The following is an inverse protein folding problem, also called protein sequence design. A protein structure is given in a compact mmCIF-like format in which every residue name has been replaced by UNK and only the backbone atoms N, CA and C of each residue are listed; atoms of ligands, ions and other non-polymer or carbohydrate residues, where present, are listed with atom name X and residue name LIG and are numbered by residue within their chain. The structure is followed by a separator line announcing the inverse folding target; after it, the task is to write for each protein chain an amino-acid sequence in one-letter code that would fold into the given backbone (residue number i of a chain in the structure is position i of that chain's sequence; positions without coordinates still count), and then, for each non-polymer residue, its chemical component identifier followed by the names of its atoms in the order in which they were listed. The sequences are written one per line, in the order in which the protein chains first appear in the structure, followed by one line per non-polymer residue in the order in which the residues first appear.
data_IF_697913178088
#
_entry.id   IF_697913178088
#
_cell.length_a   1.000
_cell.length_b   1.000
_cell.length_c   1.000
_cell.angle_alpha   90.00
_cell.angle_beta   90.00
_cell.angle_gamma   90.00
#
_symmetry.space_group_name_H-M   'P 1'
#
loop_
_entity.id
_entity.type
_entity.pdbx_description
1 polymer ?
#
# COMPACT_ATOMS: atom_id res chain seq x y z
N UNK A 1 7.58 -4.50 -22.26
CA UNK A 1 7.54 -3.36 -21.80
C UNK A 1 8.75 -3.68 -20.56
N UNK A 2 10.08 -2.88 -20.76
CA UNK A 2 11.08 -3.52 -19.67
C UNK A 2 10.42 -3.20 -18.67
N UNK A 3 10.85 -4.70 -17.59
CA UNK A 3 9.94 -4.96 -16.57
C UNK A 3 10.10 -3.83 -14.97
N UNK A 4 11.33 -3.16 -14.92
CA UNK A 4 12.12 -2.50 -14.12
C UNK A 4 11.59 -0.90 -14.29
N UNK A 5 10.60 -0.72 -15.46
CA UNK A 5 10.34 1.26 -15.90
C UNK A 5 9.36 1.40 -15.09
N UNK A 6 9.14 0.75 -13.75
CA UNK A 6 7.76 1.48 -12.82
C UNK A 6 8.65 2.07 -11.55
N UNK A 7 9.71 1.72 -11.60
CA UNK A 7 10.60 1.85 -10.73
C UNK A 7 11.03 3.26 -10.59
N UNK A 8 10.49 4.27 -9.59
CA UNK A 8 11.74 5.91 -9.18
C UNK A 8 13.14 5.88 -9.47
N UNK A 9 13.68 6.36 -10.46
CA UNK A 9 14.51 6.30 -10.37
C UNK A 9 15.67 7.89 -10.04
N UNK A 10 14.60 8.74 -10.55
CA UNK A 10 15.44 10.27 -10.26
C UNK A 10 15.11 10.58 -8.68
N UNK A 11 16.04 11.16 -8.56
CA UNK A 11 15.89 11.44 -6.73
C UNK A 11 14.86 12.41 -6.68
N UNK A 12 14.64 13.64 -7.54
CA UNK A 12 13.70 14.70 -7.30
C UNK A 12 12.01 14.19 -7.31
N UNK A 13 12.04 13.32 -8.15
CA UNK A 13 10.47 12.19 -8.24
C UNK A 13 10.10 11.29 -7.09
N UNK A 14 11.23 10.76 -6.40
CA UNK A 14 11.72 10.49 -5.63
C UNK A 14 11.39 11.12 -3.87
N UNK A 15 12.13 12.89 -4.24
CA UNK A 15 11.49 13.41 -3.13
C UNK A 15 10.55 13.65 -2.80
N UNK A 16 9.53 14.16 -4.12
CA UNK A 16 8.24 14.64 -4.24
C UNK A 16 7.47 13.23 -3.66
N UNK A 17 7.42 12.36 -4.24
CA UNK A 17 6.48 11.37 -3.53
C UNK A 17 6.77 10.41 -1.96
N UNK A 18 8.09 11.00 -1.46
CA UNK A 18 8.48 10.71 -0.03
C UNK A 18 7.63 11.80 0.82
N UNK A 19 7.60 12.86 0.22
CA UNK A 19 6.59 14.47 0.71
C UNK A 19 5.55 14.01 0.39
N UNK A 20 4.54 13.54 -0.39
CA UNK A 20 3.22 13.15 -0.49
C UNK A 20 3.05 12.17 0.47
N UNK A 21 4.09 10.81 0.81
CA UNK A 21 4.00 9.98 1.24
C UNK A 21 3.69 10.56 3.16
N UNK A 22 4.52 11.20 3.46
CA UNK A 22 4.80 11.88 4.82
C UNK A 22 3.48 12.65 5.09
N UNK A 23 2.59 13.43 4.40
CA UNK A 23 1.34 14.00 4.82
C UNK A 23 0.33 12.71 4.88
N UNK A 24 0.20 11.98 4.46
CA UNK A 24 -0.37 10.80 4.19
C UNK A 24 -0.64 9.74 5.55
N UNK A 25 1.04 9.62 5.74
CA UNK A 25 1.24 8.56 7.05
C UNK A 25 2.40 9.52 7.95
N UNK A 26 2.20 8.77 9.00
CA UNK A 26 3.18 8.78 9.99
C UNK A 26 4.67 7.40 9.97
N UNK A 27 5.08 7.88 8.68
CA UNK A 27 6.45 6.55 8.77
C UNK A 27 7.27 6.38 10.06
N UNK A 28 7.10 7.01 11.08
CA UNK A 28 7.99 6.52 12.54
C UNK A 28 7.24 5.48 13.09
N UNK A 29 5.92 5.55 12.74
CA UNK A 29 4.57 4.84 13.97
C UNK A 29 4.65 3.49 12.79
N UNK A 30 4.38 2.62 13.39
CA UNK A 30 3.72 1.29 13.61
C UNK A 30 2.45 0.46 14.06
N UNK A 31 1.84 0.06 13.24
CA UNK A 31 0.34 -0.74 14.03
C UNK A 31 1.06 -1.42 15.26
N UNK A 32 0.35 -1.11 16.39
CA UNK A 32 -1.43 -0.75 16.57
C UNK A 32 -1.18 0.80 16.88
N UNK A 33 -0.23 1.50 16.41
CA UNK A 33 -0.18 3.28 16.90
C UNK A 33 -0.24 3.74 15.10
N UNK A 34 -1.58 5.12 15.62
CA UNK A 34 -1.99 5.39 14.22
C UNK A 34 -0.77 6.04 13.28
N UNK A 35 -0.80 5.18 11.99
CA UNK A 35 0.00 5.54 11.10
C UNK A 35 -0.42 6.59 9.78
N UNK A 36 -1.65 6.75 10.14
CA UNK A 36 -2.28 8.06 9.06
C UNK A 36 -2.22 9.21 9.59
N UNK A 37 -1.51 10.29 9.43
CA UNK A 37 -1.26 11.52 9.63
C UNK A 37 -2.70 12.38 8.99
N UNK A 38 -3.17 11.86 7.68
CA UNK A 38 -4.73 12.62 7.45
C UNK A 38 -5.74 11.96 8.16
N UNK A 39 -6.77 12.61 7.93
CA UNK A 39 -8.12 12.01 8.52
C UNK A 39 -8.28 10.80 7.65
N UNK A 40 -9.11 9.76 7.85
CA UNK A 40 -10.06 9.10 7.60
C UNK A 40 -11.21 8.77 8.43
N UNK A 41 -12.28 8.80 7.54
CA UNK A 41 -13.80 8.51 8.46
C UNK A 41 -14.00 7.17 8.04
N UNK A 42 -13.75 6.57 7.47
CA UNK A 42 -13.91 5.07 7.04
C UNK A 42 -12.18 4.44 7.13
N UNK A 43 -12.22 3.14 7.95
CA UNK A 43 -11.13 1.63 7.69
C UNK A 43 -11.51 0.62 7.46
N UNK A 44 -11.03 0.18 6.46
CA UNK A 44 -11.20 -1.44 6.07
C UNK A 44 -9.77 -2.07 6.31
N UNK A 45 -10.49 -3.54 6.54
CA UNK A 45 -8.74 -4.48 6.70
C UNK A 45 -8.69 -5.82 5.98
N UNK A 46 -7.64 -5.84 5.25
CA UNK A 46 -7.56 -7.35 4.99
C UNK A 46 -6.42 -7.73 5.25
N UNK A 47 -5.78 -8.58 4.62
CA UNK A 47 -4.52 -9.75 4.53
C UNK A 47 -3.57 -8.69 4.00
N UNK A 48 -2.39 -8.90 4.08
CA UNK A 48 -1.61 -8.17 3.66
C UNK A 48 -0.86 -8.96 2.66
N UNK A 49 -0.81 -10.43 2.82
CA UNK A 49 -0.64 -11.11 1.58
C UNK A 49 -1.29 -11.13 0.39
N UNK A 50 -2.96 -10.66 0.93
CA UNK A 50 -4.20 -10.38 -0.42
C UNK A 50 -3.53 -8.68 -0.93
N UNK A 51 -3.11 -8.16 -0.46
CA UNK A 51 -2.50 -6.76 -0.80
C UNK A 51 -1.55 -6.95 -1.75
N UNK A 52 -0.39 -7.99 -1.88
CA UNK A 52 0.39 -8.30 -2.64
C UNK A 52 0.09 -9.41 -4.17
N UNK A 53 -1.22 -9.61 -4.39
CA UNK A 53 -1.98 -10.40 -4.89
C UNK A 53 -2.84 -10.29 -6.15
N UNK A 54 -2.83 -10.62 -7.39
CA UNK A 54 -3.45 -9.96 -8.86
C UNK A 54 -4.85 -9.60 -8.42
N UNK A 55 -5.57 -10.12 -7.63
CA UNK A 55 -6.96 -10.05 -7.01
C UNK A 55 -7.09 -9.01 -6.27
N UNK A 56 -6.45 -8.53 -5.80
CA UNK A 56 -6.37 -6.88 -4.88
C UNK A 56 -6.58 -5.70 -6.22
N UNK A 57 -5.95 -5.65 -7.06
CA UNK A 57 -5.69 -4.63 -7.46
C UNK A 57 -7.09 -4.48 -8.34
N UNK A 58 -7.78 -5.17 -8.50
CA UNK A 58 -9.46 -4.49 -8.95
C UNK A 58 -9.52 -3.58 -7.60
N UNK A 59 -9.35 -3.89 -6.48
CA UNK A 59 -9.68 -2.67 -5.23
C UNK A 59 -8.64 -0.79 -5.32
N UNK A 60 -7.97 -1.44 -5.89
CA UNK A 60 -7.13 0.05 -6.40
C UNK A 60 -7.65 0.41 -7.55
N UNK A 61 -7.89 -0.10 -7.96
CA UNK A 61 -8.28 0.21 -9.97
C UNK A 61 -9.81 1.22 -9.45
N UNK A 62 -10.72 0.43 -8.28
CA UNK A 62 -11.85 1.24 -8.19
C UNK A 62 -11.56 2.57 -7.55
N UNK A 63 -10.85 2.67 -6.13
CA UNK A 63 -10.52 3.12 -5.75
C UNK A 63 -10.04 4.62 -6.53
N UNK A 64 -8.95 4.37 -7.34
CA UNK A 64 -8.47 5.31 -8.40
C UNK A 64 -9.51 5.88 -9.62
N UNK A 65 -10.26 4.90 -9.85
CA UNK A 65 -11.31 5.47 -10.67
C UNK A 65 -12.15 5.88 -10.27
N UNK A 66 -12.95 5.91 -9.33
CA UNK A 66 -13.73 6.94 -8.20
C UNK A 66 -13.48 8.52 -8.07
N UNK A 67 -12.03 8.60 -8.22
CA UNK A 67 -11.26 9.67 -7.75
C UNK A 67 -11.15 10.62 -9.20
N UNK A 68 -10.78 9.82 -10.61
CA UNK A 68 -10.19 9.95 -12.07
C UNK A 68 -8.59 9.63 -12.23
N UNK A 69 -8.06 8.98 -11.00
CA UNK A 69 -6.65 9.06 -11.12
C UNK A 69 -6.23 8.20 -11.46
N UNK A 70 -4.81 8.39 -12.34
CA UNK A 70 -4.07 7.61 -13.61
C UNK A 70 -2.92 6.44 -13.29
N UNK A 71 -2.46 6.91 -12.36
CA UNK A 71 -1.44 6.59 -11.32
C UNK A 71 -2.01 6.06 -9.99
N UNK A 72 -1.11 5.36 -9.49
CA UNK A 72 -0.69 4.75 -8.06
C UNK A 72 0.60 5.00 -7.67
N UNK A 73 1.17 5.29 -6.72
CA UNK A 73 2.16 5.23 -5.96
C UNK A 73 2.45 4.43 -4.85
N UNK A 74 3.27 2.82 -5.20
CA UNK A 74 3.22 1.73 -4.72
C UNK A 74 4.94 1.91 -3.94
N UNK A 75 4.76 2.41 -2.42
CA UNK A 75 6.23 2.43 -2.00
C UNK A 75 6.32 1.32 -0.88
N UNK A 76 7.45 0.64 -1.00
CA UNK A 76 8.28 0.20 0.26
C UNK A 76 9.19 0.81 1.18
N UNK A 77 8.65 0.95 2.42
CA UNK A 77 8.88 1.53 3.48
C UNK A 77 10.26 0.81 4.73
N UNK A 78 10.00 -0.73 4.05
CA UNK A 78 10.70 -1.69 4.71
C UNK A 78 11.17 -2.61 4.08
N UNK A 79 12.09 -3.03 3.51
CA UNK A 79 13.37 -2.43 4.17
C UNK A 79 13.47 -0.98 3.56
N UNK A 80 14.37 -0.42 4.36
CA UNK A 80 14.47 1.20 3.86
C UNK A 80 14.86 1.92 2.57
N UNK A 81 13.61 2.88 1.84
CA UNK A 81 14.12 2.94 1.10
C UNK A 81 15.76 3.71 0.31
N UNK A 82 15.46 4.87 1.02
CA UNK A 82 17.38 5.59 1.34
C UNK A 82 18.35 4.38 1.27
N UNK A 83 18.24 3.84 2.91
CA UNK A 83 18.95 3.64 3.86
C UNK A 83 19.58 2.21 3.05
N UNK A 84 19.11 1.38 2.91
CA UNK A 84 19.07 -0.38 2.07
C UNK A 84 18.98 0.18 0.42
N UNK A 85 17.79 0.23 0.17
CA UNK A 85 17.55 -0.04 -1.17
C UNK A 85 18.18 0.85 -2.29
N UNK A 86 18.36 2.22 -2.07
CA UNK A 86 18.70 3.01 -3.09
C UNK A 86 20.28 2.84 -3.00
N UNK A 87 21.01 3.02 -1.46
CA UNK A 87 22.64 2.66 -1.42
C UNK A 87 22.67 1.59 -2.09
N UNK A 88 21.88 0.32 -2.13
CA UNK A 88 22.72 -1.21 -2.55
C UNK A 88 21.99 -0.93 -3.94
N UNK A 89 21.29 -0.46 -4.57
CA UNK A 89 20.72 -0.45 -6.27
C UNK A 89 20.84 0.54 -7.02
N UNK A 90 21.16 1.88 -6.30
CA UNK A 90 21.00 3.03 -6.73
C UNK A 90 19.89 3.83 -7.29
N UNK A 91 18.33 3.23 -7.24
CA UNK A 91 17.00 3.23 -6.78
C UNK A 91 16.38 3.04 -6.40
N UNK A 92 14.63 3.73 -6.24
CA UNK A 92 14.09 3.52 -5.25
C UNK A 92 13.22 2.73 -4.96
N UNK A 93 13.01 1.63 -4.31
CA UNK A 93 11.92 0.56 -4.26
C UNK A 93 10.52 1.64 -4.13
N UNK A 94 10.32 2.25 -4.40
CA UNK A 94 9.06 3.24 -4.90
C UNK A 94 8.52 2.82 -6.60
N UNK A 95 7.33 2.39 -6.58
CA UNK A 95 6.91 2.22 -8.07
C UNK A 95 5.94 2.85 -8.58
N UNK A 96 5.42 3.66 -9.42
CA UNK A 96 4.46 4.31 -10.07
C UNK A 96 3.33 3.42 -11.08
N UNK A 97 2.55 3.15 -10.50
CA UNK A 97 1.76 1.99 -11.84
C UNK A 97 0.90 2.56 -12.07
N UNK A 98 0.90 2.97 -13.24
CA UNK A 98 -0.41 3.46 -14.11
C UNK A 98 -2.04 2.30 -13.79
N UNK A 99 -3.22 2.64 -13.92
CA UNK A 99 -4.35 2.39 -13.38
C UNK A 99 -4.60 1.26 -14.54
N UNK A 100 -3.93 1.70 -15.74
CA UNK A 100 -4.47 0.83 -16.88
C UNK A 100 -3.80 -0.68 -16.95
N UNK A 101 -2.95 -0.88 -15.78
CA UNK A 101 -2.24 -2.51 -15.58
C UNK A 101 -3.64 -3.10 -15.52
N UNK A 102 -3.13 -4.29 -16.33
CA UNK A 102 -3.67 -5.85 -15.73
C UNK A 102 -3.63 -5.98 -14.45
N UNK A 103 -4.41 -6.99 -13.72
CA UNK A 103 -4.36 -7.72 -12.10
C UNK A 103 -2.87 -8.71 -12.39
N UNK A 104 -2.32 -9.28 -13.39
CA UNK A 104 -1.61 -9.63 -13.71
C UNK A 104 -0.20 -8.98 -14.14
N UNK A 105 -0.36 -8.11 -14.97
CA UNK A 105 0.67 -7.08 -14.61
C UNK A 105 1.00 -6.75 -13.39
N UNK A 106 0.14 -6.26 -12.22
CA UNK A 106 0.47 -5.71 -11.30
C UNK A 106 1.29 -6.31 -10.23
N UNK A 107 0.76 -7.91 -9.83
CA UNK A 107 1.28 -9.13 -9.28
C UNK A 107 2.71 -9.17 -10.31
N UNK A 108 3.07 -9.00 -11.29
CA UNK A 108 4.11 -9.20 -11.66
C UNK A 108 5.09 -8.23 -11.78
N UNK A 109 4.97 -6.87 -11.62
CA UNK A 109 5.79 -5.77 -11.29
C UNK A 109 6.32 -5.88 -9.79
N UNK A 110 5.74 -6.48 -8.56
CA UNK A 110 5.82 -6.45 -7.35
C UNK A 110 6.69 -7.40 -7.35
N UNK A 111 6.62 -8.85 -8.01
CA UNK A 111 8.01 -9.48 -8.30
C UNK A 111 9.00 -9.15 -8.91
N UNK A 112 9.24 -8.45 -9.33
CA UNK A 112 10.48 -7.56 -9.76
C UNK A 112 11.24 -6.83 -9.14
N UNK A 113 12.75 -8.08 -8.79
CA UNK A 113 13.37 -7.04 -8.20
C UNK A 113 14.61 -6.81 -8.98
N UNK A 114 15.72 -6.14 -8.41
CA UNK A 114 16.87 -5.97 -8.97
C UNK A 114 17.79 -6.88 -10.11
N UNK A 115 17.91 -6.78 -11.14
CA UNK A 115 18.96 -7.67 -12.09
C UNK A 115 19.61 -9.59 -11.57
N UNK A 116 20.05 -9.23 -10.30
CA UNK A 116 20.89 -9.94 -9.83
C UNK A 116 20.33 -10.14 -8.49
N UNK A 117 19.65 -9.39 -7.67
CA UNK A 117 19.02 -10.06 -6.43
C UNK A 117 17.02 -9.41 -6.57
N UNK A 118 16.85 -10.87 -7.06
CA UNK A 118 15.27 -10.89 -7.56
C UNK A 118 14.61 -11.18 -5.84
N UNK A 119 15.00 -11.77 -5.00
CA UNK A 119 14.71 -11.61 -3.68
C UNK A 119 14.52 -10.12 -3.15
N UNK A 120 15.15 -9.33 -3.09
CA UNK A 120 14.35 -7.75 -2.88
C UNK A 120 13.53 -7.19 -3.92
N UNK A 121 12.64 -8.09 -4.54
CA UNK A 121 11.24 -7.72 -4.83
C UNK A 121 10.19 -7.15 -3.84
N UNK A 122 9.29 -5.95 -4.12
CA UNK A 122 8.55 -5.55 -3.39
C UNK A 122 7.56 -6.75 -2.37
N UNK A 123 7.32 -7.88 -3.77
CA UNK A 123 6.72 -9.13 -3.18
C UNK A 123 7.62 -9.80 -2.22
N UNK A 124 8.16 -10.24 -2.19
CA UNK A 124 9.29 -10.87 -1.09
C UNK A 124 9.74 -10.31 -0.27
N UNK A 125 10.41 -9.33 -0.18
CA UNK A 125 11.22 -8.31 0.68
C UNK A 125 10.30 -7.36 1.71
N UNK A 126 9.10 -7.02 0.91
CA UNK A 126 8.64 -6.02 1.97
C UNK A 126 8.08 -6.26 3.06
N UNK A 127 8.33 -5.56 4.34
CA UNK A 127 8.05 -5.98 5.75
C UNK A 127 6.77 -4.31 5.65
N UNK A 128 7.41 -3.50 5.48
CA UNK A 128 5.93 -2.24 5.35
C UNK A 128 5.83 -1.79 4.15
N UNK A 129 4.79 -1.43 3.46
CA UNK A 129 4.41 -1.22 1.77
C UNK A 129 3.06 -0.45 2.03
N UNK A 130 3.02 1.20 1.13
CA UNK A 130 1.75 1.65 1.23
C UNK A 130 1.10 1.54 -0.47
N UNK A 131 0.44 1.82 -1.11
CA UNK A 131 -0.76 2.53 -1.76
C UNK A 131 -1.00 3.50 -1.51
N UNK A 132 -0.87 4.35 -2.37
CA UNK A 132 -1.56 5.93 -2.30
C UNK A 132 -1.36 6.69 -3.63
N UNK A 133 -2.58 7.13 -3.96
CA UNK A 133 -2.48 8.34 -5.32
C UNK A 133 -2.35 9.65 -4.62
N UNK A 134 -1.61 11.06 -5.82
CA UNK A 134 -1.41 11.99 -5.39
C UNK A 134 -2.36 12.87 -4.73
N UNK A 135 -3.51 12.58 -4.81
CA UNK A 135 -5.11 13.16 -4.46
C UNK A 135 -5.03 13.32 -3.02
N UNK A 136 -4.97 12.17 -2.31
CA UNK A 136 -4.65 11.86 -0.73
C UNK A 136 -6.02 11.41 -0.82
N UNK A 137 -7.12 11.11 -1.27
CA UNK A 137 -8.53 10.70 -1.10
C UNK A 137 -8.65 9.25 -0.67
N UNK A 138 -7.51 8.42 -0.56
CA UNK A 138 -7.56 7.17 0.18
C UNK A 138 -5.84 6.91 0.08
N UNK A 139 -5.81 5.76 1.31
CA UNK A 139 -4.21 5.39 1.24
C UNK A 139 -4.17 3.94 1.78
N UNK A 140 -3.88 3.16 1.46
CA UNK A 140 -3.81 1.50 1.78
C UNK A 140 -2.18 1.56 2.44
N UNK A 141 -1.95 1.00 4.15
CA UNK A 141 -1.11 1.22 4.88
C UNK A 141 -0.69 -1.19 5.28
N UNK A 142 0.08 -0.93 4.56
CA UNK A 142 0.69 -2.15 4.76
C UNK A 142 1.79 -3.12 5.86
N UNK A 143 1.61 -3.92 6.71
CA UNK A 143 2.75 -4.65 7.61
C UNK A 143 2.58 -5.90 7.46
N UNK A 144 3.00 -6.70 6.71
CA UNK A 144 3.71 -8.54 7.56
C UNK A 144 3.77 -9.38 8.05
N UNK A 145 4.50 -8.56 9.09
CA UNK A 145 4.80 -9.39 10.13
C UNK A 145 3.12 -9.83 11.32
N UNK A 146 2.35 -8.40 10.91
CA UNK A 146 0.74 -8.80 11.36
C UNK A 146 0.06 -8.96 10.28
N UNK A 147 0.35 -9.61 9.28
CA UNK A 147 -0.32 -9.98 7.96
C UNK A 147 -2.04 -9.15 7.24
N UNK A 148 -1.66 -8.26 7.72
CA UNK A 148 -2.99 -6.61 7.91
C UNK A 148 -2.22 -5.52 6.48
N UNK A 149 -3.14 -4.89 5.48
CA UNK A 149 -3.39 -3.88 5.08
C UNK A 149 -4.78 -3.20 5.58
N UNK A 150 -4.75 -2.05 5.66
CA UNK A 150 -5.37 -1.45 6.63
C UNK A 150 -5.53 -0.41 5.19
N UNK A 151 -7.20 0.03 4.61
CA UNK A 151 -7.17 1.11 3.37
C UNK A 151 -8.42 2.09 4.38
N UNK A 152 -7.70 3.47 4.45
CA UNK A 152 -8.47 4.50 4.67
C UNK A 152 -8.76 5.13 3.79
N UNK A 153 -9.91 5.87 3.75
CA UNK A 153 -10.72 6.81 3.00
C UNK A 153 -12.19 7.65 3.63
N UNK A 154 -12.20 9.00 3.16
CA UNK A 154 -13.51 9.72 3.86
C UNK A 154 -15.10 9.56 2.92
N UNK A 155 -14.72 8.88 1.41
CA UNK A 155 -16.24 9.03 0.62
C UNK A 155 -16.76 7.66 0.50
N UNK A 156 -18.31 8.41 1.83
CA UNK A 156 -18.70 6.89 1.88
C UNK A 156 -19.28 5.49 0.97
N UNK A 157 -19.66 6.44 -0.33
CA UNK A 157 -19.35 6.03 -1.68
C UNK A 157 -18.77 4.28 -2.01
N UNK A 158 -17.40 4.47 -1.41
CA UNK A 158 -16.75 3.21 -1.43
C UNK A 158 -16.76 2.00 -0.82
N UNK A 159 -17.49 2.54 0.27
CA UNK A 159 -18.18 1.42 1.12
C UNK A 159 -18.67 0.12 0.38
N UNK A 160 -19.84 0.41 -0.27
CA UNK A 160 -21.01 -0.31 -0.89
C UNK A 160 -20.17 -1.05 -1.74
N UNK A 161 -19.17 -0.35 -2.51
CA UNK A 161 -18.03 -1.67 -3.34
C UNK A 161 -16.86 -2.57 -2.72
N UNK A 162 -16.58 -1.66 -1.72
CA UNK A 162 -15.49 -2.62 -0.96
C UNK A 162 -15.88 -3.42 -0.46
N UNK A 163 -16.99 -3.49 0.26
CA UNK A 163 -17.33 -4.36 1.46
C UNK A 163 -17.50 -5.51 0.25
N UNK A 164 -18.16 -5.49 -0.95
CA UNK A 164 -18.79 -7.01 -1.69
C UNK A 164 -17.43 -7.09 -2.65
N UNK A 165 -16.37 -6.94 -2.62
CA UNK A 165 -15.20 -7.50 -2.78
C UNK A 165 -15.11 -9.06 -2.68
N UNK A 166 -14.74 -9.76 -3.82
CA UNK A 166 -14.66 -11.03 -2.89
C UNK A 166 -13.35 -12.03 -1.99
N UNK A 167 -12.46 -10.97 -1.48
CA UNK A 167 -11.32 -10.91 -0.27
C UNK A 167 -12.44 -11.27 0.46
N UNK A 168 -11.42 -12.17 1.33
CA UNK A 168 -11.72 -12.90 2.63
C UNK A 168 -11.92 -11.49 4.05
N UNK A 169 -12.54 -10.30 3.67
CA UNK A 169 -12.76 -8.93 4.43
C UNK A 169 -13.27 -9.47 5.53
N UNK A 170 -14.44 -10.09 5.44
CA UNK A 170 -15.58 -10.92 6.60
C UNK A 170 -15.37 -11.62 8.12
N UNK A 171 -13.91 -12.44 7.03
CA UNK A 171 -13.65 -13.44 8.30
C UNK A 171 -12.43 -12.95 9.02
N UNK A 172 -11.28 -11.89 8.36
CA UNK A 172 -10.52 -11.61 9.30
C UNK A 172 -11.16 -10.33 10.04
N UNK A 173 -12.13 -9.43 9.91
CA UNK A 173 -12.66 -8.56 10.71
C UNK A 173 -13.41 -9.45 12.14
N UNK A 174 -13.98 -10.55 12.05
CA UNK A 174 -14.41 -11.43 13.03
C UNK A 174 -13.09 -12.02 14.15
N UNK A 175 -11.98 -12.21 13.48
CA UNK A 175 -10.79 -13.03 14.36
C UNK A 175 -10.38 -11.80 14.73
N UNK A 176 -10.49 -10.80 14.12
CA UNK A 176 -9.50 -9.39 14.33
C UNK A 176 -10.11 -8.79 15.89
N UNK A 177 -11.59 -8.65 15.67
CA UNK A 177 -12.32 -8.43 16.68
C UNK A 177 -12.59 -8.72 18.27
N UNK A 178 -12.29 -10.39 18.17
CA UNK A 178 -11.50 -11.11 19.51
C UNK A 178 -10.34 -10.47 20.01
N UNK A 179 -9.53 -10.00 18.98
CA UNK A 179 -8.39 -10.17 19.41
C UNK A 179 -8.03 -8.42 20.17
N UNK A 180 -8.69 -7.54 19.11
CA UNK A 180 -8.85 -6.10 19.41
C UNK A 180 -9.97 -5.43 20.26
N UNK A 181 -10.89 -6.25 20.31
CA UNK A 181 -11.89 -5.64 20.90
C UNK A 181 -11.12 -5.46 22.65
N UNK A 182 -10.74 -5.89 23.09
CA UNK A 182 -9.53 -5.42 24.10
C UNK A 182 -8.58 -4.53 24.16
N UNK A 183 -8.56 -3.95 22.94
CA UNK A 183 -7.90 -2.63 23.07
C UNK A 183 -8.02 -1.19 21.96
N UNK A 184 -9.03 -1.68 21.07
CA UNK A 184 -10.41 -0.64 19.85
C UNK A 184 -10.27 0.28 20.53
N UNK A 185 -11.10 0.23 21.88
CA UNK A 185 -11.67 1.58 22.28
C UNK A 185 -10.54 2.63 23.13
N UNK A 186 -9.61 2.67 22.51
CA UNK A 186 -8.04 2.93 22.94
C UNK A 186 -7.51 3.82 21.63
N UNK A 187 -8.06 3.21 20.30
CA UNK A 187 -7.34 3.49 18.83
C UNK A 187 -8.15 4.47 18.16
N UNK A 188 -9.20 5.30 18.99
CA UNK A 188 -10.63 6.19 18.27
C UNK A 188 -10.47 7.14 19.32
N UNK A 189 -10.06 7.40 20.27
CA UNK A 189 -10.23 8.39 21.06
C UNK A 189 -8.94 9.30 21.24
#
# INVERSE_FOLDING_TARGET
MKPTNFFIKDIKEFQSANKNLKNIFNTNKELPYQVFNQRCDYYLFEEFYWGMCEEFWPTVQYLTKIFSEKEVTVAVLDPHPTNYFYKEFGYFNYLKLPTSLSSEEYRNVLEIGPEDYPADAPYYHSEKIVWFSSSKKWAIWGERSLDICVIGFNESVLLDHLMKSPSKRDQTLYNYKKSFASRAEDFFR
#
